data_IF_925670081201
#
_entry.id   IF_925670081201
#
_cell.length_a   1.000
_cell.length_b   1.000
_cell.length_c   1.000
_cell.angle_alpha   90.00
_cell.angle_beta   90.00
_cell.angle_gamma   90.00
#
_symmetry.space_group_name_H-M   'P 1'
#
loop_
_entity.id
_entity.type
_entity.pdbx_description
1 polymer ?
#
# COMPACT_ATOMS: atom_id res chain seq x y z
N UNK A 1 13.59 17.56 32.84
CA UNK A 1 13.00 17.85 31.34
C UNK A 1 12.15 16.61 30.71
N UNK A 2 10.74 17.45 30.38
CA UNK A 2 9.97 17.00 30.78
C UNK A 2 9.20 16.69 28.62
N UNK A 3 9.22 16.04 27.96
CA UNK A 3 8.59 15.61 26.95
C UNK A 3 7.79 14.48 27.39
N UNK A 4 6.63 15.01 27.45
CA UNK A 4 5.40 14.03 27.16
C UNK A 4 5.06 13.87 25.80
N UNK A 5 5.19 12.58 24.95
CA UNK A 5 4.49 12.08 24.11
C UNK A 5 3.11 11.88 24.12
N UNK A 6 2.65 13.26 23.53
CA UNK A 6 0.96 13.52 23.51
C UNK A 6 0.20 13.15 22.17
N UNK A 7 0.58 11.63 21.58
CA UNK A 7 -0.26 11.36 20.57
C UNK A 7 -1.28 10.11 21.73
N UNK A 8 -2.11 11.12 22.11
CA UNK A 8 -3.61 9.96 22.53
C UNK A 8 -4.48 10.39 22.21
N UNK A 9 -5.45 9.25 21.32
CA UNK A 9 -6.43 9.52 20.57
C UNK A 9 -7.48 9.64 21.05
N UNK A 10 -7.78 11.35 21.37
CA UNK A 10 -8.83 12.13 21.80
C UNK A 10 -9.75 11.86 20.93
N UNK A 11 -10.38 10.91 20.85
CA UNK A 11 -12.24 11.15 19.67
C UNK A 11 -12.88 12.14 20.06
N UNK A 12 -13.04 12.95 19.46
CA UNK A 12 -14.31 14.36 19.29
C UNK A 12 -14.68 13.57 17.83
N UNK A 13 -16.16 13.19 18.08
CA UNK A 13 -17.14 12.92 16.76
C UNK A 13 -17.77 14.68 16.78
N UNK A 14 -17.39 15.14 15.97
CA UNK A 14 -18.48 16.39 15.76
C UNK A 14 -18.29 16.59 13.67
N UNK A 15 -19.01 16.35 13.30
CA UNK A 15 -19.56 16.17 12.12
C UNK A 15 -18.69 16.71 10.74
N UNK A 16 -17.75 16.49 9.74
CA UNK A 16 -17.15 17.27 9.04
C UNK A 16 -16.14 16.33 8.12
N UNK A 17 -16.04 16.49 6.73
CA UNK A 17 -15.90 14.97 6.16
C UNK A 17 -14.09 14.86 6.58
N UNK A 18 -14.27 13.59 7.19
CA UNK A 18 -12.59 12.91 7.44
C UNK A 18 -11.75 12.96 6.46
N UNK A 19 -11.28 14.24 7.04
CA UNK A 19 -10.17 14.20 6.72
C UNK A 19 -8.82 12.89 7.40
N UNK A 20 -8.56 11.54 6.08
CA UNK A 20 -8.03 10.44 7.22
C UNK A 20 -6.36 11.43 7.17
N UNK A 21 -5.86 12.57 8.36
CA UNK A 21 -4.44 12.51 8.51
C UNK A 21 -3.63 11.45 9.16
N UNK A 22 -3.01 10.15 8.29
CA UNK A 22 -2.02 9.36 8.76
C UNK A 22 -1.54 9.90 9.62
N UNK A 23 -1.58 9.44 10.65
CA UNK A 23 -0.58 9.40 12.19
C UNK A 23 0.81 8.83 11.41
N UNK A 24 1.35 9.60 11.04
CA UNK A 24 3.00 9.70 10.89
C UNK A 24 4.19 10.27 11.68
N UNK A 25 4.85 9.61 12.03
CA UNK A 25 5.82 9.93 12.85
C UNK A 25 6.66 10.12 12.16
N UNK A 26 7.75 11.28 12.60
CA UNK A 26 9.63 11.25 12.35
C UNK A 26 9.98 10.25 12.97
N UNK A 27 10.95 9.43 12.31
CA UNK A 27 11.84 8.55 12.81
C UNK A 27 13.10 9.03 12.05
N UNK A 28 14.30 8.48 12.97
CA UNK A 28 15.86 8.33 12.34
C UNK A 28 16.17 6.62 12.53
N UNK A 29 16.26 6.17 10.99
CA UNK A 29 16.47 5.04 10.66
C UNK A 29 17.96 5.03 9.80
N UNK A 30 18.52 4.30 9.78
CA UNK A 30 19.92 3.96 8.80
C UNK A 30 18.99 2.30 8.02
N UNK A 31 19.22 2.93 6.72
CA UNK A 31 18.75 1.82 5.54
C UNK A 31 19.78 2.00 4.79
N UNK A 32 19.71 0.80 3.53
CA UNK A 32 21.20 0.74 2.53
C UNK A 32 20.24 1.40 1.33
N UNK A 33 21.26 2.35 0.74
CA UNK A 33 20.75 2.94 -0.47
C UNK A 33 20.32 2.36 -1.10
N UNK A 34 21.54 1.00 -1.74
CA UNK A 34 21.15 0.40 -2.63
C UNK A 34 20.01 -0.11 -3.23
N UNK A 35 19.42 -1.35 -1.91
CA UNK A 35 18.10 -1.74 -1.52
C UNK A 35 17.30 -0.49 -2.14
N UNK A 36 17.10 0.79 -1.43
CA UNK A 36 16.47 1.81 -1.65
C UNK A 36 16.43 2.05 -3.45
N UNK A 37 17.37 2.41 -4.09
CA UNK A 37 17.44 2.72 -5.31
C UNK A 37 16.72 1.79 -6.01
N UNK A 38 17.18 0.20 -5.95
CA UNK A 38 16.42 -0.83 -6.25
C UNK A 38 15.04 -1.09 -6.31
N UNK A 39 14.66 -0.44 -5.06
CA UNK A 39 12.78 -0.49 -4.95
C UNK A 39 12.27 0.83 -5.83
N UNK A 40 13.38 1.72 -5.85
CA UNK A 40 12.56 3.16 -6.34
C UNK A 40 12.90 2.95 -8.02
N UNK A 41 14.14 2.12 -8.53
CA UNK A 41 13.92 2.12 -9.88
C UNK A 41 12.69 0.70 -10.04
N UNK A 42 12.68 0.27 -10.07
CA UNK A 42 11.60 -1.04 -10.00
C UNK A 42 9.92 -0.80 -9.69
N UNK A 43 9.67 0.20 -9.14
CA UNK A 43 8.70 0.66 -8.32
C UNK A 43 8.31 2.48 -9.22
N UNK A 44 9.20 3.32 -9.93
CA UNK A 44 9.07 4.17 -10.34
C UNK A 44 8.80 5.13 -9.04
N UNK A 45 9.80 5.38 -8.39
CA UNK A 45 9.42 6.00 -7.08
C UNK A 45 10.07 7.28 -7.09
N UNK A 46 9.45 8.58 -6.74
CA UNK A 46 10.10 9.60 -6.37
C UNK A 46 11.00 9.97 -5.16
N UNK A 47 10.65 8.75 -4.39
CA UNK A 47 12.23 9.07 -2.74
C UNK A 47 11.99 7.93 -2.15
N UNK A 48 13.18 7.89 -1.15
CA UNK A 48 13.14 7.35 -0.36
C UNK A 48 12.08 6.85 0.95
N UNK A 49 11.53 8.03 1.22
CA UNK A 49 10.30 7.85 1.79
C UNK A 49 8.95 6.90 1.58
N UNK A 50 9.05 7.18 0.40
CA UNK A 50 8.05 6.37 -0.30
C UNK A 50 7.97 5.04 -0.91
N UNK A 51 9.42 4.73 -1.33
CA UNK A 51 9.43 3.19 -0.84
C UNK A 51 9.69 2.36 0.86
N UNK A 52 10.01 3.06 1.65
CA UNK A 52 10.10 2.71 2.82
C UNK A 52 7.92 2.45 2.94
N UNK A 53 7.33 3.39 2.77
CA UNK A 53 6.28 3.49 2.81
C UNK A 53 5.33 2.15 1.90
N UNK A 54 5.99 2.23 1.00
CA UNK A 54 5.19 1.25 0.12
C UNK A 54 5.60 -0.25 0.49
N UNK A 55 7.09 -0.74 0.80
CA UNK A 55 7.47 -1.65 1.92
C UNK A 55 6.72 -2.37 3.10
N UNK A 56 6.32 -1.12 3.77
CA UNK A 56 5.31 -1.24 4.92
C UNK A 56 4.18 -1.57 4.85
N UNK A 57 3.66 -1.15 3.55
CA UNK A 57 2.18 -1.70 3.37
C UNK A 57 2.15 -2.85 2.40
N UNK A 58 3.13 -3.26 2.22
CA UNK A 58 3.23 -4.33 1.58
C UNK A 58 3.13 -5.80 2.51
N UNK A 59 4.21 -5.24 3.44
CA UNK A 59 4.38 -6.18 4.77
C UNK A 59 2.75 -6.31 5.21
N UNK A 60 2.78 -4.77 5.83
CA UNK A 60 1.76 -4.64 6.57
C UNK A 60 0.58 -5.02 6.25
N UNK A 61 0.22 -4.77 4.75
CA UNK A 61 -1.04 -4.74 3.93
C UNK A 61 -1.68 -5.89 4.38
N UNK A 62 -2.97 -6.21 5.05
CA UNK A 62 -3.82 -7.37 4.77
C UNK A 62 -4.05 -7.51 3.32
N UNK A 63 -3.60 -8.37 3.17
CA UNK A 63 -3.96 -9.12 2.02
C UNK A 63 -4.97 -9.88 2.63
N UNK A 64 -6.11 -9.83 1.94
CA UNK A 64 -7.54 -10.18 2.02
C UNK A 64 -7.03 -12.11 2.40
N UNK A 65 -7.66 -12.09 3.68
CA UNK A 65 -7.70 -13.17 4.37
C UNK A 65 -8.38 -13.81 3.31
N UNK A 66 -7.20 -15.29 3.41
CA UNK A 66 -7.87 -16.49 2.32
C UNK A 66 -9.50 -16.55 2.02
N UNK A 67 -10.11 -16.26 3.50
CA UNK A 67 -11.91 -16.10 3.29
C UNK A 67 -12.43 -15.09 2.52
N UNK A 68 -11.99 -13.84 2.70
CA UNK A 68 -11.80 -12.64 2.28
C UNK A 68 -11.76 -12.57 0.79
N UNK A 69 -10.76 -13.50 0.04
CA UNK A 69 -10.44 -13.61 -1.04
C UNK A 69 -11.12 -14.98 -1.74
N UNK A 70 -11.65 -15.82 -1.10
CA UNK A 70 -12.78 -16.83 -1.40
C UNK A 70 -14.11 -15.88 -1.92
N UNK A 71 -14.62 -15.50 -0.63
CA UNK A 71 -15.35 -14.55 -1.02
C UNK A 71 -15.86 -13.51 -1.99
N UNK A 72 -14.77 -13.73 -2.63
CA UNK A 72 -14.88 -12.47 -4.22
C UNK A 72 -15.09 -13.96 -5.51
N UNK A 73 -14.75 -15.43 -5.03
CA UNK A 73 -15.29 -16.36 -5.57
C UNK A 73 -16.43 -16.24 -6.17
N UNK A 74 -16.45 -16.14 -7.63
CA UNK A 74 -18.30 -15.92 -8.27
C UNK A 74 -18.63 -14.31 -8.51
N UNK A 75 -17.70 -13.57 -8.21
CA UNK A 75 -17.90 -12.34 -7.91
C UNK A 75 -17.80 -12.17 -9.70
N UNK A 76 -18.81 -12.11 -10.49
CA UNK A 76 -19.38 -12.07 -12.03
C UNK A 76 -17.93 -11.19 -12.55
N UNK A 77 -17.53 -12.15 -13.21
CA UNK A 77 -15.92 -11.37 -14.05
C UNK A 77 -16.84 -11.74 -15.69
N UNK A 78 -17.00 -10.16 -15.97
CA UNK A 78 -17.97 -10.31 -17.32
C UNK A 78 -16.98 -10.06 -19.06
N UNK A 79 -15.65 -10.54 -18.65
CA UNK A 79 -14.73 -10.71 -19.80
C UNK A 79 -15.14 -12.15 -21.02
N UNK A 80 -14.52 -12.05 -21.99
CA UNK A 80 -13.98 -13.07 -22.57
C UNK A 80 -12.63 -13.51 -22.92
N UNK A 81 -12.47 -15.03 -21.93
CA UNK A 81 -11.16 -15.19 -21.82
C UNK A 81 -10.31 -15.44 -22.89
N UNK A 82 -11.36 -16.00 -23.96
CA UNK A 82 -10.54 -15.94 -25.31
C UNK A 82 -10.19 -15.09 -25.98
N UNK A 83 -10.76 -14.01 -26.23
CA UNK A 83 -10.49 -12.78 -26.51
C UNK A 83 -9.57 -12.18 -25.70
N UNK A 84 -9.01 -12.23 -24.71
CA UNK A 84 -8.01 -11.76 -23.89
C UNK A 84 -6.42 -12.57 -24.17
N UNK A 85 -6.64 -13.49 -24.45
CA UNK A 85 -5.67 -14.73 -24.75
C UNK A 85 -5.33 -14.96 -26.68
N UNK A 86 -6.21 -14.36 -27.60
CA UNK A 86 -6.01 -13.96 -28.73
C UNK A 86 -5.21 -13.43 -29.36
N UNK A 87 -5.04 -12.18 -28.45
CA UNK A 87 -4.29 -10.85 -28.62
C UNK A 87 -2.60 -11.35 -28.21
N UNK A 88 -2.36 -12.55 -27.54
CA UNK A 88 -0.72 -12.80 -26.87
C UNK A 88 -0.46 -13.81 -27.68
N UNK A 89 -1.45 -14.96 -28.81
CA UNK A 89 -1.26 -15.40 -29.66
C UNK A 89 -0.36 -15.12 -31.25
N UNK A 90 -0.86 -13.97 -31.56
CA UNK A 90 -0.49 -13.40 -32.52
C UNK A 90 0.91 -11.92 -32.88
N UNK A 91 2.24 -13.30 -32.80
CA UNK A 91 3.54 -12.50 -32.85
C UNK A 91 4.58 -13.71 -33.05
N UNK A 92 4.07 -13.94 -35.05
CA UNK A 92 5.08 -14.51 -35.30
C UNK A 92 4.70 -14.15 -36.86
#
# INVERSE_FOLDING_TARGET
>A
MHGRNRYGHRQVYLGVQRCIIPDVSRTNIDIDDQLVAEVIRRYRLASKREAVELALRRLAGALLSREQALALEGSGWEGDLAEMRRSRVRSR
#
